data_IF_522550745846
#
_entry.id   IF_522550745846
#
_cell.length_a   1.000
_cell.length_b   1.000
_cell.length_c   1.000
_cell.angle_alpha   90.00
_cell.angle_beta   90.00
_cell.angle_gamma   90.00
#
_symmetry.space_group_name_H-M   'P 1'
#
loop_
_entity.id
_entity.type
_entity.pdbx_description
1 polymer ?
#
# COMPACT_ATOMS: atom_id res chain seq x y z
N UNK A 1 -10.96 8.53 -4.40
CA UNK A 1 -11.19 9.92 -3.44
C UNK A 1 -11.58 9.67 -1.94
N UNK A 2 -10.50 10.31 -1.04
CA UNK A 2 -10.85 10.39 0.58
C UNK A 2 -11.35 11.99 0.57
N UNK A 3 -11.71 11.44 1.51
CA UNK A 3 -12.34 12.67 2.91
C UNK A 3 -11.67 12.87 4.44
N UNK A 4 -11.04 14.00 4.03
CA UNK A 4 -10.24 14.08 5.37
C UNK A 4 -10.71 15.10 6.49
N UNK A 5 -11.16 14.68 7.64
CA UNK A 5 -11.54 15.70 8.77
C UNK A 5 -10.56 15.85 9.92
N UNK A 6 -10.51 17.10 10.06
CA UNK A 6 -9.51 17.19 10.87
C UNK A 6 -10.15 18.22 12.21
N UNK A 7 -9.75 17.66 13.20
CA UNK A 7 -10.61 18.50 14.47
C UNK A 7 -9.32 19.26 15.37
N UNK A 8 -9.33 20.25 15.55
CA UNK A 8 -8.23 21.17 16.11
C UNK A 8 -8.88 22.55 16.93
N UNK A 9 -8.20 22.72 18.05
CA UNK A 9 -8.85 23.82 18.89
C UNK A 9 -8.17 24.98 18.34
N UNK A 10 -8.59 26.25 19.14
CA UNK A 10 -8.47 27.29 18.42
C UNK A 10 -7.06 27.82 18.07
N UNK A 11 -6.08 27.09 19.15
CA UNK A 11 -4.43 27.38 19.37
C UNK A 11 -3.89 26.76 18.35
N UNK A 12 -4.20 25.86 17.36
CA UNK A 12 -3.87 24.97 16.32
C UNK A 12 -4.33 25.68 14.60
N UNK A 13 -5.25 26.38 15.10
CA UNK A 13 -5.97 25.74 13.64
C UNK A 13 -4.95 26.90 12.60
N UNK A 14 -4.48 27.94 12.49
CA UNK A 14 -3.75 28.60 12.00
C UNK A 14 -2.69 27.73 11.21
N UNK A 15 -2.00 27.01 11.70
CA UNK A 15 -0.89 26.39 11.66
C UNK A 15 -1.49 25.07 10.50
N UNK A 16 -2.39 24.64 10.47
CA UNK A 16 -2.88 24.16 9.84
C UNK A 16 -3.26 24.02 8.25
N UNK A 17 -4.25 25.44 8.54
CA UNK A 17 -4.48 26.52 7.32
C UNK A 17 -3.24 26.50 6.07
N UNK A 18 -1.64 26.81 6.86
CA UNK A 18 -0.81 27.51 6.15
C UNK A 18 -0.25 25.99 5.60
N UNK A 19 -0.44 24.53 6.18
CA UNK A 19 -0.34 23.36 5.27
C UNK A 19 -1.03 23.04 4.39
N UNK A 20 -2.23 23.59 4.56
CA UNK A 20 -3.74 23.53 3.50
C UNK A 20 -3.35 24.31 2.60
N UNK A 21 -2.97 25.65 2.36
CA UNK A 21 -2.62 26.07 1.09
C UNK A 21 -2.21 26.05 -0.01
N UNK A 22 -3.11 26.67 -0.67
CA UNK A 22 -3.35 26.36 -2.35
C UNK A 22 -4.39 25.01 -2.54
N UNK A 23 -4.94 24.44 -1.61
CA UNK A 23 -6.18 23.32 -1.10
C UNK A 23 -6.97 24.23 -1.04
N UNK A 24 -8.60 23.23 -1.73
CA UNK A 24 -9.57 23.17 -1.22
C UNK A 24 -9.90 23.03 -0.06
N UNK A 25 -10.08 23.33 0.82
CA UNK A 25 -11.16 22.96 2.54
C UNK A 25 -12.06 23.93 2.77
N UNK A 26 -12.82 23.49 3.58
CA UNK A 26 -14.01 24.21 4.43
C UNK A 26 -13.77 23.88 5.71
N UNK A 27 -13.88 25.24 6.38
CA UNK A 27 -13.61 25.36 7.92
C UNK A 27 -15.06 25.55 8.55
N UNK A 28 -14.90 24.83 9.88
CA UNK A 28 -16.76 24.92 10.50
C UNK A 28 -16.10 25.14 12.03
N UNK A 29 -16.52 26.04 12.88
CA UNK A 29 -16.16 25.99 13.89
C UNK A 29 -17.26 25.45 14.97
N UNK A 30 -17.69 24.74 15.76
CA UNK A 30 -18.36 23.33 16.27
C UNK A 30 -17.85 23.63 17.81
N UNK A 31 -18.53 23.91 19.09
CA UNK A 31 -18.79 24.05 19.88
C UNK A 31 -16.63 23.83 20.49
N UNK A 32 -16.32 25.51 20.43
CA UNK A 32 -14.81 25.72 20.34
C UNK A 32 -13.80 25.08 19.47
N UNK A 33 -14.40 24.19 18.55
CA UNK A 33 -13.55 23.16 17.88
C UNK A 33 -13.55 23.59 16.90
N UNK A 34 -12.07 23.63 15.96
CA UNK A 34 -12.24 24.21 14.06
C UNK A 34 -12.43 22.49 13.31
N UNK A 35 -13.14 22.43 12.61
CA UNK A 35 -14.00 21.53 12.27
C UNK A 35 -12.77 21.39 10.54
N UNK A 36 -12.45 21.13 9.93
CA UNK A 36 -11.55 22.05 8.76
C UNK A 36 -11.46 20.20 7.88
N UNK A 37 -12.23 20.91 6.88
CA UNK A 37 -12.80 19.09 6.06
C UNK A 37 -12.24 19.13 4.51
N UNK A 38 -11.27 18.36 4.53
CA UNK A 38 -10.81 18.42 3.01
C UNK A 38 -11.14 17.37 2.02
N UNK A 39 -10.82 17.59 0.58
CA UNK A 39 -10.83 16.15 -0.22
C UNK A 39 -9.62 16.19 -0.87
N UNK A 40 -9.43 14.97 -1.03
CA UNK A 40 -8.12 14.79 -1.42
C UNK A 40 -7.97 12.83 -2.42
N UNK A 41 -7.64 13.04 -3.52
CA UNK A 41 -6.96 11.70 -4.18
C UNK A 41 -6.17 11.13 -2.98
N UNK A 42 -6.28 9.72 -3.41
CA UNK A 42 -5.79 8.85 -2.75
C UNK A 42 -4.63 8.58 -3.06
N UNK A 43 -3.76 9.26 -3.94
CA UNK A 43 -2.51 9.84 -3.72
C UNK A 43 -1.53 10.57 -2.85
N UNK A 44 -2.31 11.05 -2.67
CA UNK A 44 -1.50 12.60 -1.99
C UNK A 44 -1.84 12.29 -0.36
N UNK A 45 -3.36 10.79 -0.26
CA UNK A 45 -3.12 11.09 0.92
C UNK A 45 -2.40 11.13 2.30
N UNK A 46 -1.34 10.32 1.96
CA UNK A 46 -0.27 9.96 2.90
C UNK A 46 0.54 11.04 3.23
N UNK A 47 0.90 11.70 1.94
CA UNK A 47 1.62 12.91 1.83
C UNK A 47 0.81 13.95 3.10
N UNK A 48 -0.39 14.07 2.75
CA UNK A 48 -0.76 15.27 3.17
C UNK A 48 -1.23 15.12 4.42
N UNK A 49 -1.71 13.71 5.03
CA UNK A 49 -1.72 12.97 6.85
C UNK A 49 -0.34 13.35 7.20
N UNK A 50 1.10 13.20 6.54
CA UNK A 50 1.92 13.59 7.33
C UNK A 50 2.42 15.23 7.42
N UNK A 51 2.08 15.98 6.46
CA UNK A 51 1.89 17.22 7.16
C UNK A 51 1.03 17.68 7.96
N UNK A 52 0.12 17.34 7.83
CA UNK A 52 -0.79 17.57 8.99
C UNK A 52 -0.60 16.79 10.61
N UNK A 53 0.41 15.87 10.27
CA UNK A 53 0.43 15.62 11.57
C UNK A 53 1.72 16.21 12.41
N UNK A 54 2.58 16.38 11.07
CA UNK A 54 3.90 17.29 11.81
C UNK A 54 3.52 18.61 12.69
N UNK A 55 2.44 19.51 12.62
CA UNK A 55 1.67 20.43 12.82
C UNK A 55 0.81 20.25 13.74
N UNK A 56 -0.12 19.00 13.94
CA UNK A 56 -1.28 18.98 14.88
C UNK A 56 -0.72 18.38 15.86
N UNK A 57 -0.80 18.96 17.18
CA UNK A 57 -0.60 18.25 18.57
C UNK A 57 -1.46 17.36 19.16
N UNK A 58 -1.32 15.82 19.00
CA UNK A 58 -2.47 14.79 18.90
C UNK A 58 -2.25 14.64 20.35
N UNK A 59 -1.42 15.36 20.97
CA UNK A 59 -1.64 14.92 22.62
C UNK A 59 -2.66 15.34 23.29
N UNK A 60 -3.28 16.39 22.76
CA UNK A 60 -5.15 17.19 23.38
C UNK A 60 -5.54 16.03 22.94
N UNK A 61 -6.52 15.35 23.71
CA UNK A 61 -7.86 14.85 23.24
C UNK A 61 -8.73 15.33 22.08
N UNK A 62 -8.91 16.88 22.09
CA UNK A 62 -10.02 17.32 20.95
C UNK A 62 -9.38 17.23 19.89
N UNK A 63 -8.08 17.44 19.31
CA UNK A 63 -7.50 17.66 18.12
C UNK A 63 -7.73 15.88 17.93
N UNK A 64 -8.17 15.50 16.56
CA UNK A 64 -8.54 14.23 15.54
C UNK A 64 -8.37 14.51 14.03
N UNK A 65 -7.78 13.14 13.62
CA UNK A 65 -7.85 13.13 12.15
C UNK A 65 -8.89 12.03 11.66
N UNK A 66 -9.75 11.95 10.86
CA UNK A 66 -10.84 11.39 10.24
C UNK A 66 -10.09 10.83 9.27
N UNK A 67 -10.27 10.10 8.76
CA UNK A 67 -9.97 9.30 6.93
C UNK A 67 -11.32 8.46 6.71
N UNK A 68 -11.67 9.03 5.72
CA UNK A 68 -13.23 8.38 5.17
C UNK A 68 -13.28 8.67 3.93
N UNK A 69 -13.58 7.30 3.15
CA UNK A 69 -13.99 6.98 2.23
C UNK A 69 -15.37 7.28 1.51
N UNK A 70 -15.93 8.12 1.40
CA UNK A 70 -17.32 8.25 0.34
C UNK A 70 -17.24 7.70 -0.44
N UNK A 71 -18.90 7.47 -0.84
CA UNK A 71 -19.26 6.46 -1.64
C UNK A 71 -19.15 7.05 -3.15
N UNK A 72 -19.31 7.96 -3.05
CA UNK A 72 -19.70 9.30 -4.77
C UNK A 72 -19.42 10.61 -3.79
N UNK A 73 -18.36 11.81 -4.38
CA UNK A 73 -18.28 13.00 -4.04
C UNK A 73 -18.44 14.07 -5.30
N UNK A 74 -19.08 14.72 -5.16
CA UNK A 74 -19.31 15.55 -6.57
C UNK A 74 -19.42 17.05 -6.45
N UNK A 75 -17.89 17.39 -7.25
CA UNK A 75 -17.46 18.78 -7.10
C UNK A 75 -16.39 19.35 -8.80
N UNK A 76 -17.17 20.17 -9.17
CA UNK A 76 -16.25 20.75 -10.18
C UNK A 76 -14.79 20.99 -10.28
N UNK A 77 -14.45 21.43 -9.11
CA UNK A 77 -13.14 21.72 -8.68
C UNK A 77 -12.19 20.50 -8.41
N UNK A 78 -12.67 19.47 -7.70
CA UNK A 78 -12.04 18.18 -7.56
C UNK A 78 -12.03 17.26 -8.84
N UNK A 79 -13.06 16.91 -9.51
CA UNK A 79 -12.95 16.45 -10.85
C UNK A 79 -11.61 17.54 -12.07
N UNK A 80 -11.39 18.55 -11.60
CA UNK A 80 -10.06 19.13 -12.55
C UNK A 80 -8.60 18.63 -11.17
N UNK A 81 -8.94 18.25 -10.32
CA UNK A 81 -7.80 18.16 -9.66
C UNK A 81 -7.61 15.74 -9.76
N UNK A 82 -8.59 15.94 -10.09
CA UNK A 82 -8.01 14.00 -10.42
C UNK A 82 -7.92 13.98 -12.10
N UNK A 83 -7.93 15.02 -12.70
CA UNK A 83 -7.55 15.01 -14.16
C UNK A 83 -6.26 15.22 -13.83
N UNK A 84 -5.49 16.25 -12.98
CA UNK A 84 -4.29 16.62 -13.14
C UNK A 84 -3.28 16.06 -12.55
N UNK A 85 -3.89 14.65 -11.55
CA UNK A 85 -3.17 13.43 -11.28
C UNK A 85 -2.98 12.55 -12.55
N UNK A 86 -2.22 12.36 -13.07
CA UNK A 86 -1.93 11.51 -14.37
C UNK A 86 -2.56 9.97 -13.93
N UNK A 87 -3.62 9.48 -15.19
CA UNK A 87 -4.48 8.22 -14.66
C UNK A 87 -3.32 7.29 -14.49
N UNK A 88 -3.08 7.07 -12.98
CA UNK A 88 -3.00 5.81 -12.36
C UNK A 88 -4.44 5.26 -12.28
N UNK A 89 -4.93 4.14 -13.43
CA UNK A 89 -5.68 3.38 -13.79
C UNK A 89 -6.25 2.82 -11.95
N UNK A 90 -7.23 3.58 -11.56
CA UNK A 90 -7.80 2.99 -10.08
C UNK A 90 -8.30 1.36 -10.55
N UNK A 91 -7.11 0.29 -9.90
CA UNK A 91 -7.19 -1.28 -10.49
C UNK A 91 -8.58 -1.59 -9.75
N UNK A 92 -9.20 -1.72 -10.41
CA UNK A 92 -10.62 -2.74 -10.47
C UNK A 92 -10.47 -3.81 -9.30
N UNK A 93 -11.20 -4.17 -8.27
CA UNK A 93 -10.97 -5.49 -7.56
C UNK A 93 -10.46 -6.04 -8.36
N UNK A 94 -10.94 -6.96 -9.55
CA UNK A 94 -10.76 -7.36 -10.71
C UNK A 94 -9.74 -7.71 -11.37
N UNK A 95 -8.74 -6.55 -11.26
CA UNK A 95 -7.59 -6.38 -11.68
C UNK A 95 -6.64 -6.25 -11.12
N UNK A 96 -6.82 -6.13 -9.70
CA UNK A 96 -5.96 -6.15 -8.59
C UNK A 96 -5.88 -7.96 -8.34
N UNK A 97 -7.29 -8.99 -8.30
CA UNK A 97 -6.68 -10.35 -8.74
C UNK A 97 -6.30 -10.74 -9.89
N UNK A 98 -6.39 -10.24 -11.20
CA UNK A 98 -5.90 -10.47 -12.41
C UNK A 98 -4.02 -10.83 -12.27
N UNK A 99 -3.72 -9.38 -11.96
CA UNK A 99 -2.37 -8.88 -11.16
C UNK A 99 -1.81 -10.07 -10.23
N UNK A 100 -2.55 -10.55 -9.49
CA UNK A 100 -1.91 -11.02 -8.58
C UNK A 100 -1.43 -12.61 -9.16
N UNK A 101 -2.36 -13.05 -10.16
CA UNK A 101 -2.31 -14.06 -10.74
C UNK A 101 -1.52 -13.82 -12.02
N UNK A 102 -1.45 -12.59 -12.48
CA UNK A 102 -0.15 -12.47 -13.51
C UNK A 102 1.22 -13.11 -13.22
N UNK A 103 1.16 -13.05 -12.22
CA UNK A 103 2.79 -13.78 -11.72
C UNK A 103 3.05 -14.90 -11.84
N UNK A 104 2.04 -16.03 -11.89
CA UNK A 104 2.30 -17.11 -11.68
C UNK A 104 1.70 -17.71 -13.30
N UNK A 105 1.48 -16.44 -14.31
CA UNK A 105 1.31 -16.71 -15.68
C UNK A 105 2.96 -16.70 -16.63
N UNK A 106 3.92 -16.10 -15.41
CA UNK A 106 5.45 -16.03 -16.12
C UNK A 106 6.23 -17.56 -16.16
N UNK A 107 7.15 -17.89 -16.83
CA UNK A 107 8.14 -18.72 -16.93
C UNK A 107 9.81 -18.27 -16.25
N UNK A 108 9.54 -18.75 -14.65
CA UNK A 108 10.51 -18.40 -13.76
C UNK A 108 11.88 -19.24 -13.95
N UNK A 109 12.98 -18.92 -14.55
CA UNK A 109 14.21 -19.09 -15.02
C UNK A 109 14.79 -19.96 -14.01
N UNK A 110 14.42 -19.43 -13.09
CA UNK A 110 15.47 -19.66 -11.55
C UNK A 110 14.65 -20.74 -11.17
N UNK A 111 13.47 -21.22 -10.84
CA UNK A 111 12.84 -22.36 -10.83
C UNK A 111 12.64 -23.53 -11.45
N UNK A 112 13.23 -23.34 -12.78
CA UNK A 112 13.25 -24.10 -13.74
C UNK A 112 14.41 -24.49 -13.67
N UNK A 113 15.65 -24.24 -13.59
CA UNK A 113 16.70 -24.55 -13.48
C UNK A 113 17.07 -25.01 -11.89
N UNK A 114 16.28 -24.94 -10.95
CA UNK A 114 16.77 -25.58 -9.51
C UNK A 114 15.84 -26.86 -9.54
N UNK A 115 14.54 -26.50 -10.06
CA UNK A 115 13.72 -28.33 -10.42
C UNK A 115 14.43 -29.03 -11.27
N UNK A 116 15.28 -28.92 -12.45
CA UNK A 116 16.16 -29.55 -12.92
C UNK A 116 17.45 -29.95 -12.31
N UNK A 117 17.77 -29.25 -11.42
CA UNK A 117 19.11 -29.73 -10.17
C UNK A 117 18.56 -30.99 -9.54
N UNK A 118 17.27 -30.67 -8.55
CA UNK A 118 16.62 -31.19 -8.14
C UNK A 118 16.54 -32.63 -8.34
N UNK A 119 15.85 -32.85 -10.09
CA UNK A 119 15.15 -33.51 -10.30
C UNK A 119 16.67 -34.81 -11.07
N UNK A 120 18.00 -34.52 -11.29
CA UNK A 120 19.13 -34.69 -11.39
C UNK A 120 19.33 -35.82 -10.46
N UNK A 121 18.98 -34.77 -9.26
CA UNK A 121 19.66 -35.63 -7.25
C UNK A 121 18.74 -36.89 -7.27
N UNK A 122 17.82 -36.78 -7.64
CA UNK A 122 16.14 -37.38 -7.35
C UNK A 122 16.63 -38.79 -8.27
N UNK A 123 17.03 -38.57 -9.49
CA UNK A 123 17.31 -39.69 -10.55
C UNK A 123 18.41 -40.62 -10.15
N UNK A 124 19.30 -40.14 -9.67
CA UNK A 124 21.17 -40.14 -9.21
C UNK A 124 20.77 -40.86 -7.72
N UNK A 125 19.71 -40.33 -6.87
CA UNK A 125 19.35 -41.09 -5.34
C UNK A 125 18.64 -42.56 -5.96
N UNK A 126 17.64 -42.40 -6.96
CA UNK A 126 16.82 -43.91 -7.48
C UNK A 126 18.23 -44.74 -8.00
N UNK A 127 18.90 -44.28 -9.20
CA UNK A 127 20.00 -45.74 -9.42
C UNK A 127 20.56 -45.83 -8.35
N UNK A 128 20.97 -45.17 -7.11
CA UNK A 128 21.74 -45.83 -6.40
C UNK A 128 21.50 -46.34 -5.37
N UNK A 129 19.69 -46.30 -5.55
CA UNK A 129 18.67 -47.56 -4.35
C UNK A 129 19.17 -46.58 -3.00
N UNK A 130 19.21 -45.17 -3.07
CA UNK A 130 19.92 -44.41 -2.07
C UNK A 130 18.61 -43.33 -1.40
N UNK A 131 17.54 -44.04 -0.04
CA UNK A 131 16.42 -43.36 0.07
C UNK A 131 16.42 -42.03 0.67
N UNK A 132 17.96 -41.78 1.35
CA UNK A 132 18.48 -40.57 1.67
C UNK A 132 18.72 -39.40 0.73
N UNK A 133 18.92 -40.11 -0.47
CA UNK A 133 18.85 -38.87 -1.56
C UNK A 133 17.53 -38.29 -2.47
N UNK A 134 17.12 -39.36 -2.29
CA UNK A 134 15.69 -38.94 -2.71
C UNK A 134 15.07 -37.96 -1.23
N UNK A 135 15.07 -38.24 -0.65
CA UNK A 135 14.25 -37.75 0.77
C UNK A 135 14.99 -36.26 0.33
N UNK A 136 16.03 -35.99 0.41
CA UNK A 136 16.87 -34.65 0.59
C UNK A 136 16.83 -33.86 -1.02
N UNK A 137 16.02 -34.44 -2.15
CA UNK A 137 15.59 -34.04 -3.19
C UNK A 137 14.01 -33.18 -3.17
N UNK A 138 13.13 -33.99 -2.69
CA UNK A 138 11.92 -33.38 -1.67
C UNK A 138 11.27 -32.34 -1.11
N UNK A 139 13.02 -32.81 0.12
CA UNK A 139 12.39 -31.34 0.43
C UNK A 139 13.61 -29.52 0.14
N UNK A 140 13.89 -30.03 -1.12
CA UNK A 140 14.14 -28.29 -1.79
C UNK A 140 12.91 -27.84 -2.23
N UNK A 141 11.89 -28.48 -2.51
CA UNK A 141 10.86 -28.15 -2.82
C UNK A 141 9.73 -27.26 -1.83
N UNK A 142 10.00 -27.47 -0.57
CA UNK A 142 9.24 -26.42 0.44
C UNK A 142 10.44 -25.14 1.37
N UNK A 143 11.76 -25.72 1.13
CA UNK A 143 12.80 -25.09 1.66
C UNK A 143 13.06 -23.82 0.46
N UNK A 144 12.97 -24.34 -0.89
CA UNK A 144 12.78 -22.65 -2.09
C UNK A 144 12.47 -21.69 -1.46
N UNK A 145 10.95 -21.51 -1.21
CA UNK A 145 10.45 -20.15 -1.10
C UNK A 145 11.22 -19.88 0.14
N UNK A 146 11.84 -19.86 1.27
CA UNK A 146 12.21 -18.94 2.47
C UNK A 146 13.61 -18.95 1.91
N UNK A 147 14.46 -19.86 1.49
CA UNK A 147 15.80 -19.32 0.44
C UNK A 147 15.74 -18.47 -0.52
N UNK A 148 14.97 -18.04 -1.30
CA UNK A 148 14.44 -17.31 -2.76
C UNK A 148 14.46 -15.68 -1.61
N UNK A 149 13.32 -16.48 -0.70
CA UNK A 149 12.90 -14.93 0.30
C UNK A 149 13.80 -14.33 1.21
N UNK A 150 14.86 -14.96 1.37
CA UNK A 150 16.19 -14.19 2.05
C UNK A 150 16.75 -14.20 1.00
N UNK A 151 16.96 -14.77 -0.17
CA UNK A 151 18.69 -13.65 -1.43
C UNK A 151 17.73 -12.63 -1.92
N UNK A 152 16.14 -12.73 -1.76
CA UNK A 152 15.68 -11.01 -2.36
C UNK A 152 15.92 -10.07 -1.05
N UNK A 153 15.59 -10.24 0.01
CA UNK A 153 15.86 -9.34 0.94
C UNK A 153 16.98 -8.73 1.83
N UNK A 154 18.25 -9.43 1.09
CA UNK A 154 19.32 -9.51 1.73
C UNK A 154 20.41 -8.75 0.27
N UNK A 155 19.37 -8.38 -1.10
CA UNK A 155 20.11 -7.98 -1.64
C UNK A 155 19.65 -6.23 -1.62
#
# INVERSE_FOLDING_TARGET
MKKIVVHVREDGHEKIEEVLEGLHYTISLVQDIYQITIYTPEENLDDLIEKIQAVLDLRYNENIIEVSTPEFVISSLLKRAEKKVEKKEEKTPVEKLLDTVKDYGTLDLEKLSLTSIAGLVALSGLLLDNQTIIIGAMLLSPIMGPIYGFSVYAA
#
